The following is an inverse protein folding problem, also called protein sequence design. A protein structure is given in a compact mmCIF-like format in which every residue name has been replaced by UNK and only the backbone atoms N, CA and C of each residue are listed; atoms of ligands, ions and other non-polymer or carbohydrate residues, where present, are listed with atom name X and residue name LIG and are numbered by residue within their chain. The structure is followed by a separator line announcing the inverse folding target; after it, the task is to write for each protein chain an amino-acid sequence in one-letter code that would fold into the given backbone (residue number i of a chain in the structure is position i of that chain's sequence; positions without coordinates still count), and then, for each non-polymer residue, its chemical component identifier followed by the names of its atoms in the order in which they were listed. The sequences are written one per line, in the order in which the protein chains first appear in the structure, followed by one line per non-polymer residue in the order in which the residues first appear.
data_IF_824760207811
#
_entry.id   IF_824760207811
#
_cell.length_a   1.000
_cell.length_b   1.000
_cell.length_c   1.000
_cell.angle_alpha   90.00
_cell.angle_beta   90.00
_cell.angle_gamma   90.00
#
_symmetry.space_group_name_H-M   'P 1'
#
loop_
_entity.id
_entity.type
_entity.pdbx_description
1 polymer ?
#
# COMPACT_ATOMS: atom_id res chain seq x y z
N UNK A 1 5.83 6.21 17.63
CA UNK A 1 6.93 5.65 17.13
C UNK A 1 7.44 6.10 15.97
N UNK A 2 8.05 5.38 15.22
CA UNK A 2 8.73 5.86 13.74
C UNK A 2 7.65 5.58 12.95
N UNK A 3 6.61 4.95 12.95
CA UNK A 3 5.67 4.58 11.74
C UNK A 3 4.44 6.12 12.00
N UNK A 4 4.43 6.46 12.92
CA UNK A 4 3.62 7.77 13.01
C UNK A 4 4.21 8.86 12.38
N UNK A 5 5.53 9.28 12.65
CA UNK A 5 6.50 10.11 11.84
C UNK A 5 6.40 9.49 10.22
N UNK A 6 6.51 8.33 10.03
CA UNK A 6 6.73 8.09 8.29
C UNK A 6 5.22 8.69 7.69
N UNK A 7 4.06 8.36 8.86
CA UNK A 7 2.35 8.29 8.10
C UNK A 7 2.57 9.55 8.04
N UNK A 8 3.04 10.67 9.38
CA UNK A 8 2.33 12.00 9.38
C UNK A 8 2.93 13.07 8.21
N UNK A 9 4.26 12.58 8.04
CA UNK A 9 5.28 13.38 6.83
C UNK A 9 4.57 12.87 5.46
N UNK A 10 4.10 11.57 5.36
CA UNK A 10 3.58 11.36 3.71
C UNK A 10 1.87 12.52 4.00
N UNK A 11 1.54 12.23 5.02
CA UNK A 11 0.49 13.19 5.16
C UNK A 11 0.55 14.20 4.40
N UNK A 12 1.30 14.67 5.14
CA UNK A 12 1.95 16.61 4.70
C UNK A 12 2.34 16.69 3.40
N UNK A 13 3.19 15.62 2.95
CA UNK A 13 4.06 15.85 1.81
C UNK A 13 4.05 15.04 0.58
N UNK A 14 2.75 14.43 0.91
CA UNK A 14 2.55 13.50 -0.57
C UNK A 14 3.60 12.27 -0.66
N UNK A 15 4.51 11.82 -0.20
CA UNK A 15 5.60 11.32 0.20
C UNK A 15 6.45 10.50 0.86
N UNK A 16 6.96 9.41 0.95
CA UNK A 16 7.49 8.89 2.13
C UNK A 16 8.69 9.33 1.72
N UNK A 17 9.73 10.25 2.79
CA UNK A 17 10.49 10.76 3.16
C UNK A 17 11.62 9.40 3.32
N UNK A 18 12.75 9.83 2.79
CA UNK A 18 14.05 8.58 2.76
C UNK A 18 14.46 8.80 4.38
N UNK A 19 15.41 7.09 4.51
CA UNK A 19 15.81 7.20 5.46
C UNK A 19 16.59 8.57 6.31
N UNK A 20 17.26 9.52 5.39
CA UNK A 20 17.96 10.41 5.47
C UNK A 20 17.36 11.38 6.17
N UNK A 21 16.37 11.74 6.23
CA UNK A 21 15.54 12.76 6.49
C UNK A 21 15.30 12.68 8.77
N UNK A 22 15.20 10.82 8.80
CA UNK A 22 14.50 10.84 9.78
C UNK A 22 15.93 10.46 10.77
N UNK A 23 15.75 11.14 11.98
CA UNK A 23 17.12 10.43 13.01
C UNK A 23 16.75 9.54 13.85
N UNK A 24 16.85 8.39 13.21
CA UNK A 24 16.79 6.96 13.69
C UNK A 24 17.56 6.12 13.41
N UNK A 25 17.99 4.85 14.25
CA UNK A 25 18.47 3.36 13.82
C UNK A 25 17.48 3.14 12.48
N UNK A 26 18.33 2.18 11.32
CA UNK A 26 18.01 1.67 10.24
C UNK A 26 16.84 0.99 10.59
N UNK A 27 17.10 0.08 11.53
CA UNK A 27 15.58 -1.26 11.74
C UNK A 27 14.81 -0.16 12.09
N UNK A 28 14.75 0.58 12.70
CA UNK A 28 13.88 1.97 13.43
C UNK A 28 12.74 1.94 11.97
N UNK A 29 13.50 2.36 11.03
CA UNK A 29 12.82 3.02 9.68
C UNK A 29 12.21 2.15 9.47
N UNK A 30 13.11 0.40 8.62
CA UNK A 30 12.36 -0.39 8.39
C UNK A 30 11.05 -0.87 9.19
N UNK A 31 11.23 -0.48 10.38
CA UNK A 31 9.85 -1.31 11.38
C UNK A 31 8.44 -0.43 11.24
N UNK A 32 9.27 1.00 10.92
CA UNK A 32 8.19 1.82 10.68
C UNK A 32 7.50 1.74 9.34
N UNK A 33 8.29 1.41 8.51
CA UNK A 33 7.68 1.71 7.11
C UNK A 33 6.84 0.14 6.92
N UNK A 34 7.66 -0.63 7.94
CA UNK A 34 6.50 -2.04 7.47
C UNK A 34 5.36 -2.04 8.27
N UNK A 35 4.82 -1.02 9.40
CA UNK A 35 3.84 -0.84 10.79
C UNK A 35 2.84 0.46 9.35
N UNK A 36 3.62 0.87 8.93
CA UNK A 36 3.03 1.92 8.42
C UNK A 36 2.12 1.42 7.22
N UNK A 37 2.74 0.23 6.63
CA UNK A 37 2.01 -0.19 5.45
C UNK A 37 0.55 -0.96 5.60
N UNK A 38 0.85 -1.76 6.84
CA UNK A 38 0.05 -2.42 7.65
C UNK A 38 -1.49 -1.05 7.97
N UNK A 39 -1.45 -0.44 8.00
CA UNK A 39 -2.08 0.66 9.06
C UNK A 39 -3.03 1.13 7.36
N UNK A 40 -1.76 1.30 6.19
CA UNK A 40 -2.53 1.73 5.08
C UNK A 40 -3.24 0.83 4.39
N UNK A 41 -3.01 -0.54 4.65
CA UNK A 41 -4.13 -1.51 4.56
C UNK A 41 -5.23 -1.56 4.55
N UNK A 42 -5.40 -1.19 6.26
CA UNK A 42 -6.57 -0.77 7.11
C UNK A 42 -7.37 -0.34 6.06
N UNK A 43 -6.48 1.30 5.69
CA UNK A 43 -7.27 2.79 5.15
C UNK A 43 -7.89 1.97 3.97
N UNK A 44 -6.74 1.34 2.98
CA UNK A 44 -7.28 0.67 1.76
C UNK A 44 -8.85 0.05 2.01
N UNK A 45 -8.90 -1.15 3.07
CA UNK A 45 -10.01 -1.72 2.67
C UNK A 45 -11.28 -1.46 3.29
N UNK A 46 -10.98 -0.19 4.41
CA UNK A 46 -12.09 0.30 4.98
C UNK A 46 -13.07 1.16 3.75
N UNK A 47 -11.98 1.89 3.09
CA UNK A 47 -12.56 2.40 1.91
C UNK A 47 -13.08 1.72 0.60
N UNK A 48 -12.45 0.43 0.83
CA UNK A 48 -13.07 -0.58 -0.24
C UNK A 48 -14.46 -1.23 0.21
N UNK A 49 -15.07 -1.51 1.69
CA UNK A 49 -15.80 -1.26 1.91
C UNK A 49 -16.86 -0.75 1.68
N UNK A 50 -16.55 0.68 1.82
CA UNK A 50 -17.40 1.68 1.04
C UNK A 50 -17.45 2.24 -0.28
N UNK A 51 -16.96 0.95 -0.59
CA UNK A 51 -16.95 1.41 -2.51
C UNK A 51 -16.74 2.57 -2.82
N UNK A 52 -15.13 3.66 -2.24
CA UNK A 52 -14.85 4.56 -2.35
C UNK A 52 -13.49 3.97 -3.50
N UNK A 53 -13.66 3.77 -4.40
CA UNK A 53 -12.29 2.67 -5.14
C UNK A 53 -11.06 3.91 -5.45
N UNK A 54 -11.46 4.83 -4.83
CA UNK A 54 -10.36 5.68 -6.10
C UNK A 54 -9.33 6.32 -4.72
N UNK A 55 -10.11 5.89 -3.30
CA UNK A 55 -9.35 6.31 -2.03
C UNK A 55 -8.73 5.09 -2.07
N UNK A 56 -9.19 3.92 -2.29
CA UNK A 56 -8.97 2.37 -1.37
C UNK A 56 -7.45 2.29 -2.64
N UNK A 57 -7.83 2.26 -4.05
CA UNK A 57 -6.27 2.83 -4.98
C UNK A 57 -5.25 3.70 -4.36
N UNK A 58 -5.51 4.59 -3.90
CA UNK A 58 -4.68 5.68 -3.58
C UNK A 58 -3.67 4.64 -2.62
N UNK A 59 -4.49 4.26 -1.61
CA UNK A 59 -3.80 3.86 -0.63
C UNK A 59 -2.77 2.59 -0.72
N UNK A 60 -3.39 1.55 -1.39
CA UNK A 60 -2.67 0.52 -2.28
C UNK A 60 -1.38 1.15 -2.69
N UNK A 61 -1.52 2.26 -3.71
CA UNK A 61 -0.42 2.39 -4.45
C UNK A 61 0.92 3.19 -3.49
N UNK A 62 0.58 3.63 -2.40
CA UNK A 62 1.47 4.28 -1.41
C UNK A 62 1.84 3.07 -0.93
N UNK A 63 1.28 2.04 -0.56
CA UNK A 63 2.08 0.81 0.38
C UNK A 63 2.86 0.17 -0.48
N UNK A 64 2.52 0.00 -1.92
CA UNK A 64 3.91 -0.68 -3.14
C UNK A 64 4.90 0.34 -2.76
N UNK A 65 4.66 2.11 -2.91
CA UNK A 65 6.28 2.86 -2.69
C UNK A 65 6.89 2.33 -1.44
N UNK A 66 6.20 2.13 -0.47
CA UNK A 66 6.44 1.50 0.70
C UNK A 66 7.77 0.29 0.45
N UNK A 67 6.80 -0.72 -0.07
CA UNK A 67 7.59 -1.98 -0.79
C UNK A 67 8.73 -1.46 -1.54
N UNK A 68 8.59 -0.64 -2.07
CA UNK A 68 10.04 -0.34 -3.08
C UNK A 68 10.96 0.34 -2.36
N UNK A 69 10.67 1.04 -1.40
CA UNK A 69 11.86 1.55 -0.20
C UNK A 69 12.61 0.79 0.43
N UNK A 70 11.44 -0.61 0.78
CA UNK A 70 12.41 -1.53 1.26
C UNK A 70 13.16 -2.15 0.69
N UNK A 71 12.90 -2.61 -0.68
CA UNK A 71 13.67 -3.15 -1.65
C UNK A 71 14.92 -2.45 -2.25
N UNK A 72 14.95 -1.42 -1.98
CA UNK A 72 16.09 -0.34 -2.47
C UNK A 72 16.55 -0.29 -1.65
N UNK A 73 16.86 -0.38 0.05
CA UNK A 73 17.10 -0.68 1.03
C UNK A 73 18.59 -1.55 1.06
N UNK A 74 19.92 -1.51 1.47
CA UNK A 74 20.88 -2.02 1.23
C UNK A 74 22.11 -1.89 2.43
N UNK A 75 21.46 -2.77 3.48
CA UNK A 75 21.83 -2.71 4.92
C UNK A 75 22.04 -4.17 5.32
N UNK A 76 23.42 -4.36 6.13
CA UNK A 76 23.46 -5.56 6.42
C UNK A 76 22.43 -6.37 7.95
N UNK A 77 22.23 -7.14 7.53
CA UNK A 77 21.06 -8.16 8.31
C UNK A 77 21.24 -7.40 10.31
N UNK A 78 22.31 -7.19 10.77
CA UNK A 78 22.76 -6.73 11.91
C UNK A 78 22.25 -5.52 12.74
N UNK A 79 22.34 -4.84 11.31
CA UNK A 79 21.74 -3.56 11.56
C UNK A 79 20.63 -3.26 11.12
N UNK A 80 19.87 -4.24 10.29
CA UNK A 80 18.07 -3.94 9.77
C UNK A 80 17.03 -4.91 10.75
N UNK A 81 17.74 -6.08 11.85
CA UNK A 81 17.16 -6.94 12.36
C UNK A 81 16.08 -7.23 11.33
N UNK A 82 16.64 -7.72 9.99
CA UNK A 82 15.43 -8.88 9.26
C UNK A 82 14.88 -8.11 8.01
N UNK A 83 15.26 -7.33 7.32
CA UNK A 83 14.50 -6.36 6.13
C UNK A 83 14.65 -7.15 5.04
N UNK A 84 15.09 -8.16 4.96
CA UNK A 84 13.98 -9.36 3.89
C UNK A 84 13.10 -9.82 4.46
N UNK A 85 12.72 -10.20 6.07
CA UNK A 85 11.73 -10.55 6.61
C UNK A 85 10.37 -9.66 6.01
N UNK A 86 10.82 -8.01 6.53
CA UNK A 86 10.09 -6.54 6.67
C UNK A 86 9.53 -6.95 5.23
N UNK A 87 10.21 -6.93 3.88
CA UNK A 87 10.01 -6.91 2.81
C UNK A 87 9.00 -7.77 2.19
N UNK A 88 9.58 -9.34 2.89
CA UNK A 88 8.38 -10.43 2.30
C UNK A 88 6.83 -9.97 2.81
N UNK A 89 6.79 -9.81 4.35
CA UNK A 89 5.85 -9.55 4.85
C UNK A 89 5.14 -8.37 4.22
N UNK A 90 5.61 -7.52 3.76
CA UNK A 90 4.54 -6.48 3.05
C UNK A 90 4.32 -7.05 1.73
N UNK A 91 5.25 -7.55 0.86
CA UNK A 91 5.06 -7.76 -0.19
C UNK A 91 3.75 -8.75 -0.49
N UNK A 92 3.58 -9.97 1.42
CA UNK A 92 2.24 -10.85 0.94
C UNK A 92 1.28 -9.77 1.52
N UNK A 93 1.23 -8.99 2.47
CA UNK A 93 -0.07 -7.94 2.99
C UNK A 93 0.03 -7.43 1.67
N UNK A 94 0.69 -6.44 0.44
CA UNK A 94 0.24 -5.84 -0.89
C UNK A 94 -0.56 -6.85 -1.65
N UNK A 95 -0.12 -7.93 -1.91
CA UNK A 95 -0.57 -8.70 -2.94
C UNK A 95 -1.88 -9.36 -2.23
N UNK A 96 -2.22 -9.78 -0.80
CA UNK A 96 -3.67 -10.18 -0.44
C UNK A 96 -4.37 -8.97 -0.83
N UNK A 97 -4.07 -8.12 -0.80
CA UNK A 97 -5.01 -6.16 -0.34
C UNK A 97 -4.96 -5.89 -1.64
N UNK A 98 -4.21 -6.27 -3.03
CA UNK A 98 -4.52 -6.07 -4.24
C UNK A 98 -5.74 -7.10 -4.70
N UNK A 99 -5.66 -8.24 -4.17
CA UNK A 99 -6.64 -9.36 -4.48
C UNK A 99 -8.03 -9.07 -3.69
N UNK A 100 -8.43 -8.29 -2.73
CA UNK A 100 -9.30 -7.86 -2.32
C UNK A 100 -10.07 -6.61 -3.03
N UNK A 101 -8.96 -6.21 -3.59
CA UNK A 101 -9.71 -4.97 -4.22
C UNK A 101 -9.93 -5.37 -5.78
N UNK A 102 -9.12 -6.15 -6.44
CA UNK A 102 -9.41 -6.48 -7.87
C UNK A 102 -11.09 -7.49 -7.55
N UNK A 103 -11.40 -8.20 -6.96
CA UNK A 103 -12.87 -9.16 -6.46
C UNK A 103 -14.03 -7.86 -6.59
N UNK A 104 -13.60 -6.76 -5.78
CA UNK A 104 -14.66 -5.80 -5.53
C UNK A 104 -14.52 -5.09 -7.15
N UNK A 105 -13.54 -4.78 -7.44
CA UNK A 105 -14.11 -4.30 -9.11
C UNK A 105 -14.64 -5.23 -9.74
N UNK A 106 -14.19 -6.37 -10.03
CA UNK A 106 -15.08 -7.14 -10.67
C UNK A 106 -16.72 -7.27 -9.89
N UNK A 107 -17.10 -7.07 -9.18
CA UNK A 107 -18.09 -7.25 -9.06
C UNK A 107 -18.96 -5.65 -9.35
N UNK A 108 -18.23 -4.80 -9.24
CA UNK A 108 -18.70 -3.36 -9.73
C UNK A 108 -19.01 -3.30 -10.87
N UNK A 109 -18.16 -4.09 -11.73
CA UNK A 109 -18.34 -4.23 -12.87
C UNK A 109 -20.01 -5.22 -13.23
N UNK A 110 -19.99 -5.92 -12.82
CA UNK A 110 -21.29 -6.29 -12.88
C UNK A 110 -22.98 -5.13 -12.39
N UNK A 111 -22.30 -4.19 -12.15
CA UNK A 111 -23.49 -3.28 -12.13
C UNK A 111 -24.14 -2.65 -12.80
N UNK A 112 -25.29 -2.61 -13.05
CA UNK A 112 -25.84 -1.42 -13.75
C UNK A 112 -26.04 -0.22 -13.81
N UNK A 113 -25.44 0.47 -13.16
CA UNK A 113 -24.94 2.37 -12.96
C UNK A 113 -24.01 2.33 -13.67
N UNK A 114 -24.35 3.40 -14.90
CA UNK A 114 -23.07 3.44 -15.58
C UNK A 114 -22.14 4.54 -15.25
N UNK A 115 -22.57 5.19 -14.15
CA UNK A 115 -21.45 6.41 -13.70
C UNK A 115 -20.67 5.67 -13.07
N UNK A 116 -21.17 4.21 -12.36
CA UNK A 116 -20.22 3.35 -11.32
C UNK A 116 -19.23 2.53 -12.22
N UNK A 117 -19.78 2.40 -13.41
CA UNK A 117 -19.06 0.93 -14.44
C UNK A 117 -18.02 2.15 -15.27
N UNK A 118 -18.24 3.38 -15.66
CA UNK A 118 -16.88 4.12 -15.61
C UNK A 118 -16.01 4.77 -15.15
N UNK A 119 -16.17 4.61 -13.60
CA UNK A 119 -15.27 4.82 -12.59
C UNK A 119 -14.13 3.30 -12.73
N UNK A 120 -14.85 2.69 -12.00
CA UNK A 120 -14.84 1.16 -12.27
C UNK A 120 -13.58 0.81 -13.57
N UNK A 121 -13.94 1.68 -14.68
CA UNK A 121 -13.38 0.45 -15.70
C UNK A 121 -12.21 1.18 -15.64
N UNK A 122 -12.16 2.86 -15.47
CA UNK A 122 -10.71 3.51 -15.28
C UNK A 122 -9.61 2.69 -14.71
N UNK A 123 -10.16 2.35 -13.13
CA UNK A 123 -9.30 1.38 -12.64
C UNK A 123 -8.91 -0.02 -12.75
N UNK A 124 -9.99 -0.74 -13.45
CA UNK A 124 -9.61 -2.32 -14.24
C UNK A 124 -8.87 -1.87 -15.15
N UNK A 125 -8.56 -1.04 -15.90
CA UNK A 125 -7.48 -0.81 -16.82
C UNK A 125 -5.94 -1.15 -16.20
N UNK A 126 -5.69 -0.91 -14.96
CA UNK A 126 -4.34 -0.85 -14.41
C UNK A 126 -4.08 -2.36 -13.73
N UNK A 127 -5.36 -2.57 -14.40
CA UNK A 127 -5.32 -4.14 -12.99
C UNK A 127 -5.91 -5.56 -14.44
N UNK A 128 -5.42 -5.79 -15.40
CA UNK A 128 -6.56 -6.34 -16.53
C UNK A 128 -6.78 -7.77 -16.58
N UNK A 129 -5.86 -8.59 -15.30
CA UNK A 129 -5.62 -9.85 -15.01
C UNK A 129 -7.03 -10.19 -14.42
N UNK A 130 -7.56 -9.50 -13.71
CA UNK A 130 -8.28 -9.70 -12.30
C UNK A 130 -9.55 -9.62 -13.19
N UNK A 131 -9.91 -9.04 -14.27
CA UNK A 131 -10.94 -8.59 -14.70
C UNK A 131 -11.72 -9.96 -15.41
N UNK A 132 -10.86 -11.04 -15.74
CA UNK A 132 -11.93 -12.15 -16.42
C UNK A 132 -12.22 -13.39 -15.15
N UNK A 133 -12.26 -12.97 -13.44
CA UNK A 133 -12.68 -13.52 -12.86
C UNK A 133 -14.24 -13.46 -12.69
#
# INVERSE_FOLDING_TARGET
GSEMCIRDRYESKGYIEPFEKFNVHPSSYIQGIGDTIGEWRRKALDNLRNLELVKSESYLNIMEEGLGILNELDYPDALTGGLRRYADNARGIIERTRSEFCTILNKQMSLTNTAVKEKTLAIVKKYPINVKQ
#
